data_IF_515484028778
#
_entry.id   IF_515484028778
#
_cell.length_a   1.000
_cell.length_b   1.000
_cell.length_c   1.000
_cell.angle_alpha   90.00
_cell.angle_beta   90.00
_cell.angle_gamma   90.00
#
_symmetry.space_group_name_H-M   'P 1'
#
loop_
_entity.id
_entity.type
_entity.pdbx_description
1 polymer ?
#
# COMPACT_ATOMS: atom_id res chain seq x y z
N UNK A 1 43.04 8.49 75.57
CA UNK A 1 43.22 7.32 75.81
C UNK A 1 44.50 7.82 74.60
N UNK A 2 46.01 7.64 75.48
CA UNK A 2 47.57 7.42 74.47
C UNK A 2 47.61 5.67 74.03
N UNK A 3 48.55 6.69 72.40
CA UNK A 3 49.28 6.88 72.29
C UNK A 3 50.92 5.43 71.87
N UNK A 4 51.17 5.41 70.99
CA UNK A 4 52.38 4.68 70.90
C UNK A 4 51.71 3.12 70.08
N UNK A 5 52.23 2.33 69.15
CA UNK A 5 53.59 1.90 68.76
C UNK A 5 54.08 1.94 67.38
N UNK A 6 55.68 1.68 67.26
CA UNK A 6 55.94 1.57 66.07
C UNK A 6 57.08 0.70 65.44
N UNK A 7 57.23 0.33 63.93
CA UNK A 7 57.83 -0.53 63.52
C UNK A 7 58.59 -1.89 63.32
N UNK A 8 58.56 -2.76 62.49
CA UNK A 8 59.66 -3.43 61.95
C UNK A 8 59.60 -4.09 60.39
N UNK A 9 60.82 -3.93 59.53
CA UNK A 9 61.54 -4.64 58.48
C UNK A 9 62.66 -4.88 59.14
N UNK A 10 63.84 -5.39 58.38
CA UNK A 10 63.97 -6.16 56.73
C UNK A 10 64.00 -7.34 56.83
N UNK A 11 65.12 -7.96 56.05
CA UNK A 11 66.03 -8.01 55.05
C UNK A 11 66.28 -8.17 53.41
N UNK A 12 66.68 -7.79 52.83
CA UNK A 12 67.89 -8.74 51.80
C UNK A 12 67.82 -10.04 50.82
N UNK A 13 67.82 -9.90 49.46
CA UNK A 13 68.06 -10.05 48.42
C UNK A 13 69.24 -10.76 47.82
N UNK A 14 70.04 -11.18 46.97
CA UNK A 14 69.94 -10.56 45.59
C UNK A 14 69.93 -11.68 44.32
N UNK A 15 69.90 -10.85 43.32
CA UNK A 15 69.95 -11.55 41.90
C UNK A 15 69.30 -11.28 40.74
N UNK A 16 69.64 -10.77 39.46
CA UNK A 16 71.05 -10.89 38.90
C UNK A 16 70.80 -11.96 37.32
N UNK A 17 70.71 -11.40 36.89
CA UNK A 17 70.59 -11.67 35.11
C UNK A 17 70.40 -10.86 33.86
N UNK A 18 71.56 -10.58 33.53
CA UNK A 18 72.05 -9.61 31.95
C UNK A 18 71.53 -10.46 30.68
N UNK A 19 70.85 -9.98 29.69
CA UNK A 19 70.69 -10.50 28.67
C UNK A 19 70.46 -9.50 27.70
N UNK A 20 71.26 -9.60 26.46
CA UNK A 20 70.73 -9.21 24.92
C UNK A 20 69.92 -8.36 24.59
N UNK A 21 70.83 -7.32 23.79
CA UNK A 21 69.84 -6.47 23.17
C UNK A 21 70.44 -6.92 21.88
N UNK A 22 69.25 -7.36 20.96
CA UNK A 22 69.30 -7.92 19.36
C UNK A 22 68.10 -6.77 18.95
N UNK A 23 69.17 -6.42 17.96
CA UNK A 23 68.59 -5.55 16.77
C UNK A 23 67.74 -6.30 15.37
N UNK A 24 66.81 -6.45 15.14
CA UNK A 24 66.10 -7.15 13.56
C UNK A 24 65.19 -5.92 13.52
N UNK A 25 65.28 -5.50 12.04
CA UNK A 25 64.68 -4.46 11.46
C UNK A 25 63.21 -5.53 10.84
N UNK A 26 62.19 -5.31 10.97
CA UNK A 26 61.04 -5.63 10.75
C UNK A 26 60.24 -4.26 10.08
N UNK A 27 60.25 -4.52 8.86
CA UNK A 27 59.29 -3.39 7.92
C UNK A 27 57.94 -3.22 8.52
N UNK A 28 56.89 -2.58 9.46
CA UNK A 28 55.97 -2.24 9.52
C UNK A 28 55.01 -2.03 8.47
N UNK A 29 54.62 -3.32 7.43
CA UNK A 29 53.27 -3.55 6.68
C UNK A 29 51.90 -2.45 7.65
N UNK A 30 52.01 -1.22 7.31
CA UNK A 30 51.01 -0.90 7.78
C UNK A 30 49.44 -1.46 6.73
N UNK A 31 48.74 -2.33 7.40
CA UNK A 31 47.60 -2.78 6.61
C UNK A 31 46.42 -1.84 6.87
N UNK A 32 46.21 -1.40 5.65
CA UNK A 32 45.61 -0.25 5.56
C UNK A 32 43.83 -0.47 5.58
N UNK A 33 43.56 -1.74 6.45
CA UNK A 33 42.66 -2.39 6.14
C UNK A 33 41.48 -2.25 7.19
N UNK A 34 41.98 -1.31 8.09
CA UNK A 34 41.58 -0.81 9.62
C UNK A 34 41.11 0.64 9.45
N UNK A 35 40.21 1.45 8.34
CA UNK A 35 39.10 2.33 8.44
C UNK A 35 37.96 1.76 8.39
N UNK A 36 37.39 1.44 9.44
CA UNK A 36 36.16 0.92 9.69
C UNK A 36 35.65 2.26 10.24
N UNK A 37 34.86 2.74 9.97
CA UNK A 37 34.27 3.46 10.42
C UNK A 37 33.28 3.27 11.35
N UNK A 38 33.15 3.98 12.80
CA UNK A 38 32.41 2.90 13.70
C UNK A 38 31.24 2.06 13.52
N UNK A 39 31.04 0.96 13.51
CA UNK A 39 29.99 0.38 12.55
C UNK A 39 28.32 1.00 13.54
N UNK A 40 27.39 1.51 12.94
CA UNK A 40 26.21 2.43 13.38
C UNK A 40 25.26 1.11 13.66
N UNK A 41 25.01 0.51 14.93
CA UNK A 41 24.37 -0.32 15.58
C UNK A 41 22.80 0.52 15.48
N UNK A 42 21.51 -0.40 14.92
CA UNK A 42 20.33 0.13 15.12
C UNK A 42 19.54 -0.82 15.24
N UNK A 43 18.53 -0.58 16.25
CA UNK A 43 17.47 -1.35 17.16
C UNK A 43 16.62 -1.85 15.67
N UNK A 44 15.82 -3.01 15.64
CA UNK A 44 14.91 -3.76 14.60
C UNK A 44 13.59 -4.14 15.19
N UNK A 45 12.74 -3.90 14.93
CA UNK A 45 11.40 -4.37 15.39
C UNK A 45 10.78 -5.65 14.41
N UNK A 46 10.90 -6.95 14.88
CA UNK A 46 10.14 -7.97 14.21
C UNK A 46 9.54 -9.75 15.33
N UNK A 47 8.49 -10.30 14.83
CA UNK A 47 7.60 -9.08 14.00
C UNK A 47 7.25 -8.14 13.99
N UNK A 48 6.47 -6.80 12.57
CA UNK A 48 5.80 -6.48 13.40
C UNK A 48 4.64 -6.42 14.07
N UNK A 49 4.45 -5.48 15.18
CA UNK A 49 3.47 -5.68 15.88
C UNK A 49 2.08 -5.37 15.04
N UNK A 50 1.32 -6.09 15.40
CA UNK A 50 0.10 -6.19 14.86
C UNK A 50 -0.48 -4.34 14.55
N UNK A 51 -1.43 -4.29 13.15
CA UNK A 51 -1.66 -3.01 12.81
C UNK A 51 -3.31 -2.55 13.45
N UNK A 52 -3.72 -3.51 13.65
CA UNK A 52 -4.91 -3.41 14.71
C UNK A 52 -5.15 -3.98 15.96
N UNK A 53 -4.43 -3.81 17.06
CA UNK A 53 -4.77 -4.39 18.27
C UNK A 53 -5.75 -3.84 18.84
N UNK A 54 -6.47 -5.16 19.41
CA UNK A 54 -7.60 -4.46 20.75
C UNK A 54 -7.08 -4.26 21.22
N UNK A 55 -8.12 -2.77 22.11
CA UNK A 55 -7.98 -2.01 23.04
C UNK A 55 -7.83 -2.55 24.28
N UNK A 56 -6.62 -2.14 25.37
CA UNK A 56 -6.56 -3.15 26.58
C UNK A 56 -6.21 -4.56 26.53
N UNK A 57 -5.76 -4.63 25.50
CA UNK A 57 -5.50 -6.82 24.95
C UNK A 57 -3.95 -6.54 24.81
N UNK A 58 -3.51 -7.61 25.30
CA UNK A 58 -1.95 -7.61 25.56
C UNK A 58 -1.63 -8.24 23.64
N UNK A 59 -0.31 -7.86 23.46
CA UNK A 59 0.33 -8.18 21.89
C UNK A 59 1.97 -8.01 22.65
N UNK A 60 2.12 -8.87 21.54
CA UNK A 60 4.03 -9.11 21.77
C UNK A 60 4.67 -8.51 20.46
N UNK A 61 5.89 -8.35 20.74
CA UNK A 61 6.99 -8.24 19.16
C UNK A 61 8.15 -8.27 19.75
N UNK A 62 9.26 -8.43 18.74
CA UNK A 62 10.55 -8.59 19.54
C UNK A 62 11.49 -7.68 19.02
N UNK A 63 12.25 -7.07 20.09
CA UNK A 63 13.15 -6.29 19.21
C UNK A 63 14.37 -6.69 19.05
N UNK A 64 15.57 -6.22 18.48
CA UNK A 64 16.54 -6.91 17.87
C UNK A 64 17.92 -5.37 18.29
N UNK A 65 19.13 -5.93 18.19
CA UNK A 65 20.43 -4.85 18.04
C UNK A 65 20.74 -5.51 16.81
N UNK A 66 21.15 -4.64 15.66
CA UNK A 66 21.94 -5.20 14.48
C UNK A 66 22.97 -4.73 13.81
N UNK A 67 23.93 -4.75 13.43
CA UNK A 67 24.44 -3.31 12.82
C UNK A 67 24.26 -3.33 11.40
N UNK A 68 24.77 -2.39 10.62
CA UNK A 68 24.88 -2.14 8.88
C UNK A 68 24.70 -3.41 8.45
N UNK A 69 25.13 -4.52 8.66
CA UNK A 69 25.00 -6.05 8.02
C UNK A 69 23.47 -6.30 8.35
N UNK A 70 22.84 -6.06 8.90
CA UNK A 70 21.81 -6.80 9.56
C UNK A 70 22.22 -7.73 10.29
N UNK A 71 23.39 -8.01 10.89
CA UNK A 71 24.09 -9.21 11.82
C UNK A 71 23.66 -9.05 13.23
N UNK A 72 23.08 -10.20 13.82
CA UNK A 72 22.38 -10.09 15.28
C UNK A 72 23.74 -9.78 16.18
N UNK A 73 23.59 -8.21 16.79
CA UNK A 73 24.78 -7.82 17.82
C UNK A 73 24.24 -8.65 19.27
N UNK A 74 25.35 -8.97 20.05
CA UNK A 74 25.78 -9.68 21.46
C UNK A 74 26.32 -9.77 22.15
N UNK A 75 26.02 -9.05 23.41
CA UNK A 75 26.88 -8.87 24.68
C UNK A 75 27.16 -7.96 25.61
N UNK A 76 26.04 -7.41 25.77
CA UNK A 76 25.37 -6.25 26.61
C UNK A 76 24.02 -5.83 26.77
N UNK A 77 23.56 -6.07 28.29
CA UNK A 77 22.74 -5.77 29.13
C UNK A 77 22.28 -4.36 28.37
N UNK A 78 21.41 -4.30 27.53
CA UNK A 78 20.73 -2.78 27.40
C UNK A 78 19.50 -2.69 27.35
N UNK A 79 19.44 -2.07 28.21
CA UNK A 79 17.70 -1.28 28.56
C UNK A 79 17.01 -0.78 27.43
N UNK A 80 15.55 -0.75 27.76
CA UNK A 80 14.85 -0.27 26.41
C UNK A 80 13.85 0.82 26.96
N UNK A 81 13.81 1.95 26.06
CA UNK A 81 13.03 2.66 26.62
C UNK A 81 11.55 2.68 25.30
N UNK A 82 10.54 2.17 25.68
CA UNK A 82 9.68 2.16 24.68
C UNK A 82 8.47 3.47 24.75
N UNK A 83 8.15 4.09 23.85
CA UNK A 83 7.25 5.12 23.69
C UNK A 83 6.04 5.42 22.77
N UNK A 84 5.05 5.54 23.11
CA UNK A 84 4.08 5.48 22.25
C UNK A 84 3.82 7.03 21.93
N UNK A 85 3.51 7.23 20.70
CA UNK A 85 2.98 8.43 20.19
C UNK A 85 2.13 8.48 18.65
N UNK A 86 1.24 9.61 19.03
CA UNK A 86 0.12 9.96 17.86
C UNK A 86 1.05 10.28 16.10
N UNK A 87 0.01 9.02 15.20
CA UNK A 87 0.89 8.78 13.85
C UNK A 87 1.22 10.21 13.50
N UNK A 88 0.19 11.70 13.22
CA UNK A 88 0.17 12.11 12.60
C UNK A 88 0.74 13.07 13.23
N UNK A 89 0.45 13.68 14.67
CA UNK A 89 1.34 14.68 14.99
C UNK A 89 3.00 14.27 15.83
N UNK A 90 3.10 13.10 15.80
CA UNK A 90 4.66 12.37 16.29
C UNK A 90 4.52 12.83 17.95
N UNK A 91 3.23 13.58 18.21
CA UNK A 91 3.31 13.89 20.04
C UNK A 91 3.46 11.92 20.49
N UNK A 92 3.51 12.74 22.05
CA UNK A 92 3.56 11.17 22.74
C UNK A 92 2.03 11.26 23.17
N UNK A 93 1.65 9.96 23.67
CA UNK A 93 0.48 9.78 23.91
C UNK A 93 0.20 9.79 25.57
N UNK A 94 -0.61 10.33 25.73
CA UNK A 94 -0.97 10.22 27.37
C UNK A 94 -0.33 9.69 28.42
N UNK A 95 -0.07 9.92 29.44
CA UNK A 95 0.63 8.64 30.46
C UNK A 95 -0.77 8.10 31.14
N UNK A 96 -0.24 6.16 31.16
CA UNK A 96 -1.09 5.37 31.05
C UNK A 96 -1.44 5.02 30.46
N UNK A 97 -1.48 5.23 28.94
CA UNK A 97 -2.24 4.62 27.68
C UNK A 97 -1.34 3.36 27.35
N UNK A 98 0.17 3.52 27.25
CA UNK A 98 0.89 2.56 27.18
C UNK A 98 1.07 1.59 28.58
N UNK A 99 0.79 0.37 29.04
CA UNK A 99 1.32 -0.48 30.17
C UNK A 99 1.96 -1.37 29.23
N UNK A 100 3.15 -1.68 30.00
CA UNK A 100 3.88 -2.65 29.53
C UNK A 100 4.20 -3.99 30.47
N UNK A 101 4.73 -4.91 30.47
CA UNK A 101 5.10 -6.46 31.03
C UNK A 101 5.79 -6.70 30.15
N UNK A 102 7.11 -6.70 31.12
CA UNK A 102 7.69 -6.41 32.63
C UNK A 102 7.74 -4.84 31.60
N UNK A 103 7.28 -4.01 32.74
CA UNK A 103 7.75 -2.55 32.89
C UNK A 103 9.07 -1.85 32.21
N UNK A 104 10.10 -2.61 32.35
CA UNK A 104 11.43 -1.77 32.33
C UNK A 104 11.88 -3.43 31.26
N UNK A 105 11.69 -3.31 29.43
CA UNK A 105 12.09 -4.09 29.00
C UNK A 105 13.52 -3.90 28.83
N UNK A 106 14.22 -4.85 28.67
CA UNK A 106 15.52 -5.09 28.44
C UNK A 106 16.28 -6.08 27.32
N UNK A 107 16.90 -5.74 26.26
CA UNK A 107 17.81 -6.75 25.72
C UNK A 107 19.09 -7.65 26.27
N UNK A 108 18.77 -8.92 26.94
CA UNK A 108 19.66 -9.42 27.62
C UNK A 108 21.06 -10.30 26.77
N UNK A 109 21.86 -10.05 28.09
CA UNK A 109 23.72 -10.23 27.55
C UNK A 109 23.37 -12.04 26.97
N UNK A 110 24.23 -11.80 25.59
CA UNK A 110 23.74 -13.22 24.90
C UNK A 110 23.06 -13.31 23.95
N UNK A 111 21.72 -12.93 24.22
CA UNK A 111 20.25 -13.33 23.16
C UNK A 111 20.39 -11.94 22.08
N UNK A 112 21.04 -10.61 22.32
CA UNK A 112 20.62 -9.90 21.02
C UNK A 112 19.09 -9.79 21.15
N UNK A 113 18.42 -9.90 21.58
CA UNK A 113 16.79 -10.00 21.41
C UNK A 113 16.08 -9.66 22.97
N UNK A 114 15.22 -8.57 22.86
CA UNK A 114 13.95 -8.46 23.94
C UNK A 114 12.66 -9.01 23.55
N UNK A 115 11.65 -9.91 24.14
CA UNK A 115 10.27 -9.94 23.69
C UNK A 115 9.50 -8.83 24.39
N UNK A 116 8.66 -7.78 23.75
CA UNK A 116 8.53 -7.17 24.42
C UNK A 116 6.76 -7.32 24.32
N UNK A 117 6.10 -6.98 25.48
CA UNK A 117 4.82 -7.84 25.78
C UNK A 117 4.09 -5.88 26.05
N UNK A 118 3.09 -5.67 25.73
CA UNK A 118 2.94 -4.37 25.75
C UNK A 118 0.95 -4.57 25.54
N UNK A 119 0.30 -3.42 26.19
CA UNK A 119 -1.39 -3.56 25.35
C UNK A 119 -1.27 -1.69 25.69
N UNK A 120 -2.28 -1.11 24.59
CA UNK A 120 -2.48 0.10 25.10
C UNK A 120 -4.11 0.21 25.18
N UNK A 121 -3.72 1.01 26.19
CA UNK A 121 -5.62 1.22 26.63
C UNK A 121 -6.14 1.90 26.38
N UNK A 122 -7.52 2.23 26.37
CA UNK A 122 -8.78 2.94 25.38
C UNK A 122 -8.93 4.19 26.51
N UNK A 123 -8.22 4.94 26.25
CA UNK A 123 -8.22 6.28 26.53
C UNK A 123 -9.86 6.93 25.89
N UNK A 124 -10.46 7.48 26.72
CA UNK A 124 -11.93 8.23 26.23
C UNK A 124 -12.12 9.22 25.60
N UNK A 125 -10.64 10.00 25.57
CA UNK A 125 -10.61 10.91 24.48
C UNK A 125 -10.41 11.17 23.37
N UNK A 126 -10.60 11.79 22.58
CA UNK A 126 -10.56 12.32 21.38
C UNK A 126 -10.68 10.91 20.14
N UNK A 127 -11.46 10.44 19.25
CA UNK A 127 -11.42 9.81 18.30
C UNK A 127 -10.27 10.33 17.56
N UNK A 128 -9.65 11.11 16.56
CA UNK A 128 -8.75 11.78 16.09
C UNK A 128 -7.62 10.73 16.23
N UNK A 129 -7.13 10.43 18.03
CA UNK A 129 -6.13 10.09 18.22
C UNK A 129 -5.79 8.58 18.48
N UNK A 130 -6.70 7.91 18.43
CA UNK A 130 -6.24 6.47 18.01
C UNK A 130 -5.64 5.47 17.34
N UNK A 131 -5.02 6.44 16.31
CA UNK A 131 -3.97 5.89 15.29
C UNK A 131 -2.22 6.26 15.95
N UNK A 132 -1.47 5.79 16.24
CA UNK A 132 -0.14 5.33 16.97
C UNK A 132 0.93 4.94 16.01
N UNK A 133 2.28 5.40 16.72
CA UNK A 133 3.04 4.53 16.22
C UNK A 133 4.13 4.06 17.57
N UNK A 134 4.96 3.19 17.61
CA UNK A 134 6.05 2.53 18.28
C UNK A 134 7.06 3.18 18.31
N UNK A 135 7.95 3.74 18.98
CA UNK A 135 9.48 3.84 19.14
C UNK A 135 9.94 3.46 20.33
N UNK A 136 11.21 2.87 19.81
CA UNK A 136 11.84 1.99 20.75
C UNK A 136 13.41 2.80 20.86
N UNK A 137 13.74 3.19 21.84
CA UNK A 137 15.43 3.56 22.04
C UNK A 137 15.65 2.52 22.96
N UNK A 138 17.17 3.05 22.86
CA UNK A 138 18.35 2.27 23.50
C UNK A 138 18.49 3.15 24.83
N UNK A 139 18.54 3.16 26.08
CA UNK A 139 18.67 3.90 26.91
C UNK A 139 20.69 4.22 26.98
N UNK A 140 20.54 5.55 27.35
CA UNK A 140 21.84 5.80 27.70
C UNK A 140 23.09 5.35 26.64
N UNK A 141 22.71 4.84 25.66
CA UNK A 141 23.35 4.59 24.00
C UNK A 141 23.07 5.15 22.88
N UNK A 142 23.31 6.67 22.52
CA UNK A 142 22.93 7.54 21.13
C UNK A 142 23.46 6.84 19.99
N UNK A 143 24.67 6.08 19.98
CA UNK A 143 24.80 5.59 19.10
C UNK A 143 24.24 3.89 18.51
N UNK A 144 23.45 3.90 18.79
CA UNK A 144 22.23 2.99 18.58
C UNK A 144 21.26 3.49 18.03
N UNK A 145 21.19 3.42 17.02
CA UNK A 145 19.73 3.80 16.06
C UNK A 145 18.12 3.33 16.85
N UNK A 146 17.16 4.09 16.55
CA UNK A 146 16.12 3.78 17.98
C UNK A 146 15.35 3.22 16.47
N UNK A 147 14.75 2.43 16.99
CA UNK A 147 13.41 1.43 16.24
C UNK A 147 12.34 2.41 15.92
N UNK A 148 11.66 2.45 14.90
CA UNK A 148 10.40 3.09 14.61
C UNK A 148 9.40 2.13 13.81
N UNK A 149 7.76 1.94 14.69
CA UNK A 149 6.97 0.92 13.81
C UNK A 149 6.26 1.75 12.89
N UNK A 150 5.35 0.78 12.16
CA UNK A 150 4.55 1.23 11.01
C UNK A 150 3.10 2.06 12.02
N UNK A 151 2.37 2.35 11.38
CA UNK A 151 1.07 2.86 11.98
C UNK A 151 0.28 1.53 11.94
N UNK A 152 -0.02 1.59 13.64
CA UNK A 152 -1.23 0.97 13.96
C UNK A 152 -2.18 1.89 14.51
N UNK A 153 -3.50 1.13 14.77
CA UNK A 153 -4.54 1.48 14.84
C UNK A 153 -5.38 0.84 16.17
N UNK A 154 -5.41 1.54 17.33
CA UNK A 154 -6.30 0.83 18.08
C UNK A 154 -7.77 1.12 18.02
N UNK A 155 -8.12 -0.49 17.68
CA UNK A 155 -9.48 -0.64 17.49
C UNK A 155 -10.25 -1.57 19.16
N UNK A 156 -11.88 -1.39 19.12
CA UNK A 156 -12.45 -2.58 20.44
C UNK A 156 -13.02 -3.66 19.52
N UNK A 157 -13.30 -3.33 18.05
CA UNK A 157 -14.30 -4.49 17.50
C UNK A 157 -13.76 -4.48 16.17
N UNK A 158 -14.43 -5.38 15.81
CA UNK A 158 -13.47 -6.01 13.78
C UNK A 158 -14.89 -5.75 12.95
N UNK A 159 -14.34 -6.08 12.19
CA UNK A 159 -15.64 -6.69 10.77
C UNK A 159 -15.24 -8.10 10.91
N UNK A 160 -15.68 -9.13 10.43
CA UNK A 160 -15.09 -10.42 9.62
C UNK A 160 -15.99 -10.74 9.31
N UNK A 161 -15.61 -11.83 7.77
CA UNK A 161 -16.58 -12.04 7.00
C UNK A 161 -16.91 -13.87 7.33
N UNK A 162 -17.87 -14.56 7.70
CA UNK A 162 -18.11 -15.42 8.23
C UNK A 162 -18.15 -16.14 6.73
N UNK A 163 -17.82 -17.25 6.72
CA UNK A 163 -18.19 -18.51 5.86
C UNK A 163 -19.94 -19.30 6.43
N UNK A 164 -20.73 -18.79 6.01
CA UNK A 164 -22.43 -19.83 6.12
C UNK A 164 -22.06 -20.95 5.61
N UNK A 165 -22.36 -21.90 6.37
CA UNK A 165 -21.91 -23.06 5.25
C UNK A 165 -22.91 -23.68 4.72
N UNK A 166 -23.96 -23.04 4.50
CA UNK A 166 -25.65 -22.69 3.59
C UNK A 166 -24.85 -22.04 2.63
N UNK A 167 -24.00 -21.52 2.53
CA UNK A 167 -24.00 -20.07 1.10
C UNK A 167 -22.47 -19.63 1.40
N UNK A 168 -21.08 -20.29 1.04
CA UNK A 168 -19.73 -19.92 1.22
C UNK A 168 -19.52 -19.39 0.55
N UNK A 169 -18.46 -17.67 0.67
CA UNK A 169 -18.29 -16.68 -0.25
C UNK A 169 -17.09 -18.00 -0.89
N UNK A 170 -17.97 -17.96 -2.68
CA UNK A 170 -17.00 -18.86 -3.66
C UNK A 170 -15.54 -18.35 -3.91
N UNK A 171 -14.90 -18.96 -4.11
CA UNK A 171 -13.81 -18.70 -4.70
C UNK A 171 -13.83 -18.49 -6.45
N UNK A 172 -14.92 -19.07 -7.36
CA UNK A 172 -15.20 -19.01 -8.55
C UNK A 172 -16.78 -18.78 -8.67
N UNK A 173 -17.07 -17.43 -9.45
CA UNK A 173 -18.57 -17.25 -9.23
C UNK A 173 -19.13 -16.75 -10.62
N UNK A 174 -19.90 -17.19 -11.47
CA UNK A 174 -19.95 -17.09 -12.59
C UNK A 174 -21.27 -15.97 -13.07
N UNK A 175 -21.06 -14.73 -13.42
CA UNK A 175 -22.15 -13.23 -13.50
C UNK A 175 -22.87 -13.45 -14.17
N UNK A 176 -23.02 -14.46 -15.52
CA UNK A 176 -24.13 -14.80 -16.26
C UNK A 176 -25.08 -16.04 -16.13
N UNK A 177 -24.77 -16.69 -14.99
CA UNK A 177 -25.51 -17.67 -14.28
C UNK A 177 -26.38 -17.27 -13.14
N UNK A 178 -28.30 -17.28 -13.54
CA UNK A 178 -28.89 -17.04 -12.62
C UNK A 178 -29.54 -15.32 -13.12
N UNK A 179 -28.45 -14.73 -14.17
CA UNK A 179 -28.95 -13.37 -15.02
C UNK A 179 -28.95 -12.43 -13.84
N UNK A 180 -29.63 -11.15 -13.69
CA UNK A 180 -29.39 -10.14 -13.38
C UNK A 180 -29.22 -10.02 -12.12
N UNK A 181 -29.85 -11.18 -10.45
CA UNK A 181 -30.27 -11.19 -9.84
C UNK A 181 -29.36 -12.02 -9.27
N UNK A 182 -28.15 -12.83 -10.09
CA UNK A 182 -26.75 -13.51 -9.33
C UNK A 182 -25.76 -12.26 -8.97
N UNK A 183 -25.34 -12.37 -7.59
CA UNK A 183 -24.77 -11.55 -6.76
C UNK A 183 -23.85 -12.83 -5.84
N UNK A 184 -23.09 -12.48 -5.08
CA UNK A 184 -22.21 -12.86 -4.05
C UNK A 184 -22.61 -12.27 -2.79
N UNK A 185 -23.10 -13.15 -1.83
CA UNK A 185 -23.23 -12.79 -0.48
C UNK A 185 -22.38 -12.99 0.23
N UNK A 186 -22.04 -11.85 1.17
CA UNK A 186 -21.11 -11.90 2.06
C UNK A 186 -21.79 -11.79 3.36
N UNK A 187 -21.83 -12.52 4.38
CA UNK A 187 -22.29 -12.12 5.60
C UNK A 187 -20.77 -11.74 6.91
N UNK A 188 -21.32 -10.39 7.19
CA UNK A 188 -20.19 -9.83 7.64
C UNK A 188 -20.79 -9.73 9.34
N UNK A 189 -20.12 -9.51 10.42
CA UNK A 189 -20.13 -9.92 11.68
C UNK A 189 -19.39 -8.88 12.16
N UNK A 190 -19.71 -8.14 12.91
CA UNK A 190 -19.05 -6.76 14.24
C UNK A 190 -18.57 -7.92 15.33
N UNK A 191 -17.14 -8.13 15.64
CA UNK A 191 -17.06 -9.14 16.91
C UNK A 191 -16.19 -8.66 17.36
N UNK A 192 -15.74 -8.25 18.99
CA UNK A 192 -15.21 -8.09 20.02
C UNK A 192 -13.87 -8.95 19.98
N UNK A 193 -13.27 -8.52 21.54
CA UNK A 193 -12.09 -8.56 21.29
C UNK A 193 -11.32 -10.72 21.76
N UNK A 194 -12.89 -11.24 22.32
CA UNK A 194 -12.63 -12.86 22.42
C UNK A 194 -13.48 -13.19 21.51
N UNK A 195 -13.81 -12.76 20.39
CA UNK A 195 -14.99 -13.25 19.16
C UNK A 195 -16.46 -13.09 19.24
N UNK A 196 -16.69 -12.55 20.22
CA UNK A 196 -18.34 -12.49 20.85
C UNK A 196 -18.65 -11.26 19.74
N UNK A 197 -20.16 -11.66 18.99
CA UNK A 197 -20.77 -11.23 18.56
C UNK A 197 -21.00 -9.07 19.13
N UNK A 198 -20.78 -8.64 18.75
CA UNK A 198 -21.80 -7.28 19.36
C UNK A 198 -22.61 -6.76 19.26
N UNK A 199 -23.31 -7.14 19.75
CA UNK A 199 -24.81 -6.41 19.44
C UNK A 199 -25.46 -4.69 19.80
N UNK A 200 -26.64 -4.17 19.34
CA UNK A 200 -26.84 -3.57 19.94
C UNK A 200 -26.52 -1.98 18.97
N UNK A 201 -25.11 -2.53 18.56
CA UNK A 201 -24.34 -1.39 18.06
C UNK A 201 -24.63 -1.22 16.40
N UNK A 202 -25.01 -0.23 15.80
CA UNK A 202 -25.83 0.00 14.11
C UNK A 202 -24.15 0.77 14.01
N UNK A 203 -23.58 0.25 12.39
CA UNK A 203 -22.49 0.79 12.09
C UNK A 203 -22.81 1.09 10.69
N UNK A 204 -22.63 1.82 9.99
CA UNK A 204 -23.03 2.36 8.45
C UNK A 204 -21.31 1.22 7.75
N UNK A 205 -21.52 0.89 6.62
CA UNK A 205 -20.40 0.18 5.80
C UNK A 205 -20.43 0.82 4.82
N UNK A 206 -18.77 0.36 4.47
CA UNK A 206 -18.60 1.46 2.70
C UNK A 206 -18.34 -0.02 2.45
N UNK A 207 -18.25 -0.27 1.02
CA UNK A 207 -17.66 -1.40 0.42
C UNK A 207 -16.69 -0.95 -0.50
N UNK A 208 -15.26 -1.42 -0.71
CA UNK A 208 -14.20 -0.99 -1.31
C UNK A 208 -13.82 -2.14 -2.28
N UNK A 209 -13.66 -1.85 -3.53
CA UNK A 209 -13.24 -3.10 -4.37
C UNK A 209 -11.61 -3.13 -4.44
N UNK A 210 -10.99 -4.16 -4.57
CA UNK A 210 -9.29 -4.12 -4.29
C UNK A 210 -9.35 -5.14 -5.48
N UNK A 211 -7.92 -5.13 -5.69
CA UNK A 211 -7.05 -5.72 -6.54
C UNK A 211 -6.09 -6.98 -5.74
N UNK A 212 -5.94 -8.05 -6.12
CA UNK A 212 -5.24 -9.11 -5.03
C UNK A 212 -4.10 -8.62 -4.64
N UNK A 213 -3.46 -7.66 -5.09
CA UNK A 213 -2.43 -7.15 -4.18
C UNK A 213 -2.66 -5.89 -3.70
N UNK A 214 -3.89 -5.89 -3.11
CA UNK A 214 -4.26 -4.82 -2.18
C UNK A 214 -4.58 -3.64 -2.37
N UNK A 215 -4.00 -3.15 -4.07
CA UNK A 215 -4.48 -1.39 -4.38
C UNK A 215 -5.82 -1.73 -4.46
N UNK A 216 -6.31 -0.32 -3.90
CA UNK A 216 -7.79 -0.17 -4.74
C UNK A 216 -8.21 0.01 -5.91
N UNK A 217 -9.19 -0.49 -6.75
CA UNK A 217 -9.75 -0.53 -7.63
C UNK A 217 -9.80 1.00 -8.58
N UNK A 218 -9.52 1.95 -9.48
CA UNK A 218 -9.87 3.12 -9.61
C UNK A 218 -11.15 3.47 -9.76
N UNK A 219 -12.28 2.80 -11.03
CA UNK A 219 -13.46 2.48 -11.24
C UNK A 219 -13.90 1.53 -9.56
N UNK A 220 -14.78 2.34 -8.76
CA UNK A 220 -15.68 1.26 -7.97
C UNK A 220 -17.12 1.15 -8.29
N UNK A 221 -17.57 1.98 -9.82
CA UNK A 221 -18.94 1.73 -9.91
C UNK A 221 -19.10 0.47 -10.72
N UNK A 222 -17.98 -0.57 -10.78
CA UNK A 222 -17.82 -1.55 -11.63
C UNK A 222 -18.70 -2.79 -10.19
N UNK A 223 -18.14 -2.46 -9.06
CA UNK A 223 -18.79 -2.99 -7.90
C UNK A 223 -20.40 -2.58 -7.58
N UNK A 224 -21.17 -3.57 -8.13
CA UNK A 224 -23.20 -3.38 -8.25
C UNK A 224 -23.80 -3.71 -6.41
N UNK A 225 -24.37 -2.75 -5.95
CA UNK A 225 -24.89 -3.75 -4.94
C UNK A 225 -26.31 -4.12 -5.23
N UNK A 226 -26.87 -5.04 -4.55
CA UNK A 226 -28.41 -5.63 -4.85
C UNK A 226 -29.16 -4.44 -4.30
N UNK A 227 -30.48 -4.14 -4.77
CA UNK A 227 -31.13 -3.31 -4.22
C UNK A 227 -31.54 -3.59 -2.45
N UNK A 228 -31.93 -4.96 -2.18
CA UNK A 228 -31.98 -5.31 -0.82
C UNK A 228 -30.81 -5.83 0.34
N UNK A 229 -29.18 -4.78 -0.66
CA UNK A 229 -28.62 -5.27 0.34
C UNK A 229 -28.34 -3.75 1.41
N UNK A 230 -28.31 -4.01 2.65
CA UNK A 230 -28.35 -3.45 3.91
C UNK A 230 -26.41 -2.99 4.38
N UNK A 231 -25.83 -1.60 3.57
CA UNK A 231 -24.67 -1.43 4.16
C UNK A 231 -24.64 -0.89 5.57
N UNK A 232 -25.47 -1.80 6.69
CA UNK A 232 -25.48 -1.43 8.25
C UNK A 232 -25.53 -2.45 8.98
N UNK A 233 -24.65 -2.57 9.71
CA UNK A 233 -24.56 -3.79 10.72
C UNK A 233 -25.45 -3.58 11.53
N UNK A 234 -26.77 -4.39 11.83
CA UNK A 234 -28.06 -4.59 12.31
C UNK A 234 -27.79 -4.52 13.94
N UNK A 235 -28.62 -4.76 14.40
CA UNK A 235 -28.85 -5.17 16.47
C UNK A 235 -28.38 -6.35 16.73
N UNK A 236 -28.38 -7.04 15.66
CA UNK A 236 -27.94 -8.38 15.88
C UNK A 236 -26.41 -8.88 15.74
N UNK A 237 -25.84 -7.71 15.42
CA UNK A 237 -24.23 -7.24 15.15
C UNK A 237 -23.49 -7.93 13.81
N UNK A 238 -24.51 -8.00 12.63
CA UNK A 238 -24.26 -8.79 11.78
C UNK A 238 -24.96 -7.85 10.07
N UNK A 239 -24.77 -7.86 9.27
CA UNK A 239 -24.69 -7.20 7.75
C UNK A 239 -24.76 -8.41 6.77
N UNK A 240 -25.84 -8.80 6.15
CA UNK A 240 -26.04 -9.62 4.81
C UNK A 240 -25.96 -8.59 3.89
N UNK A 241 -24.74 -8.72 2.58
CA UNK A 241 -24.08 -8.10 1.62
C UNK A 241 -24.38 -9.03 0.29
N UNK A 242 -25.34 -8.34 -0.68
CA UNK A 242 -25.44 -8.81 -2.15
C UNK A 242 -24.72 -8.51 -2.82
N UNK A 243 -23.39 -8.57 -3.38
CA UNK A 243 -22.66 -7.78 -4.46
C UNK A 243 -22.24 -8.53 -5.75
N UNK A 244 -22.02 -7.62 -6.99
CA UNK A 244 -22.08 -8.22 -8.01
C UNK A 244 -20.76 -7.20 -8.67
N UNK A 245 -19.85 -8.19 -9.01
CA UNK A 245 -18.58 -7.79 -9.64
C UNK A 245 -18.63 -8.30 -11.18
N UNK A 246 -17.74 -7.83 -11.78
CA UNK A 246 -17.57 -7.75 -13.47
C UNK A 246 -16.41 -8.17 -13.78
N UNK A 247 -15.23 -8.30 -12.64
CA UNK A 247 -13.91 -9.05 -13.08
C UNK A 247 -13.36 -9.19 -11.92
N UNK A 248 -12.41 -10.33 -11.71
CA UNK A 248 -12.20 -10.60 -10.13
C UNK A 248 -11.22 -9.79 -9.65
N UNK A 249 -11.61 -9.65 -8.24
CA UNK A 249 -11.48 -8.77 -7.15
C UNK A 249 -10.92 -9.83 -5.73
N UNK A 250 -11.03 -8.64 -4.78
CA UNK A 250 -11.70 -8.87 -3.23
C UNK A 250 -11.98 -7.44 -2.99
N UNK A 251 -13.60 -7.67 -2.14
CA UNK A 251 -13.75 -6.82 -1.68
C UNK A 251 -13.80 -6.95 -0.11
N UNK A 252 -13.46 -5.24 0.03
CA UNK A 252 -13.06 -4.95 1.54
C UNK A 252 -14.10 -4.43 1.93
N UNK A 253 -14.67 -4.71 3.50
CA UNK A 253 -15.58 -4.10 4.11
C UNK A 253 -14.99 -3.31 5.36
N UNK A 254 -15.95 -2.09 4.97
CA UNK A 254 -14.93 -1.16 6.49
C UNK A 254 -15.85 -0.05 6.86
N UNK A 255 -15.70 0.47 8.02
CA UNK A 255 -17.20 0.95 8.53
C UNK A 255 -16.67 2.36 8.16
N UNK A 256 -18.47 2.81 7.64
CA UNK A 256 -18.37 4.38 6.90
C UNK A 256 -17.89 4.91 8.16
N UNK A 257 -16.77 5.87 7.67
CA UNK A 257 -16.35 7.03 9.09
C UNK A 257 -16.66 7.95 8.60
N UNK A 258 -17.36 8.46 7.42
CA UNK A 258 -17.70 9.55 7.29
C UNK A 258 -19.10 10.00 7.36
N UNK A 259 -20.13 9.01 6.91
CA UNK A 259 -21.27 8.65 7.90
C UNK A 259 -21.46 8.95 9.27
N UNK A 260 -20.63 7.99 10.08
CA UNK A 260 -20.38 7.94 11.42
C UNK A 260 -19.24 7.54 11.71
N UNK A 261 -18.38 9.10 12.07
CA UNK A 261 -16.77 8.82 13.00
C UNK A 261 -16.59 8.03 13.63
N UNK A 262 -17.56 7.57 14.98
CA UNK A 262 -17.71 7.08 16.18
C UNK A 262 -17.28 5.55 15.88
N UNK A 263 -17.40 5.09 14.54
CA UNK A 263 -17.07 3.68 13.88
C UNK A 263 -15.77 3.42 13.49
N UNK A 264 -14.52 4.27 13.81
CA UNK A 264 -13.20 4.40 13.59
C UNK A 264 -12.61 3.52 14.78
N UNK A 265 -12.94 2.93 15.79
CA UNK A 265 -12.70 2.16 16.54
C UNK A 265 -12.91 0.37 16.12
N UNK A 266 -13.24 0.45 14.75
CA UNK A 266 -13.57 -0.97 14.10
C UNK A 266 -12.70 -0.87 12.52
N UNK A 267 -12.43 -2.05 13.30
CA UNK A 267 -11.07 -2.65 11.73
C UNK A 267 -11.92 -3.23 10.88
N UNK A 268 -11.55 -2.86 9.12
CA UNK A 268 -11.83 -3.45 8.47
C UNK A 268 -11.50 -4.87 8.17
N UNK A 269 -12.49 -5.52 7.27
CA UNK A 269 -11.90 -7.00 6.57
C UNK A 269 -11.67 -6.65 5.34
N UNK A 270 -11.34 -7.82 4.58
CA UNK A 270 -10.70 -7.86 3.14
C UNK A 270 -11.68 -9.47 2.63
N UNK A 271 -12.26 -10.03 1.81
CA UNK A 271 -13.07 -11.24 1.12
C UNK A 271 -11.28 -11.76 0.85
N UNK A 272 -11.44 -12.97 0.84
CA UNK A 272 -10.53 -13.83 -0.29
C UNK A 272 -10.71 -13.35 -1.89
N UNK A 273 -10.12 -13.68 -2.31
CA UNK A 273 -10.14 -13.45 -3.98
C UNK A 273 -11.11 -13.98 -4.74
N UNK A 274 -12.20 -13.75 -5.45
CA UNK A 274 -13.32 -14.16 -5.96
C UNK A 274 -12.78 -13.94 -7.83
N UNK A 275 -12.75 -15.50 -8.18
CA UNK A 275 -12.42 -15.50 -9.47
C UNK A 275 -13.81 -15.17 -10.29
N UNK A 276 -14.02 -14.23 -10.97
CA UNK A 276 -15.13 -13.95 -11.66
C UNK A 276 -15.17 -14.54 -13.15
N UNK A 277 -16.22 -15.47 -13.87
CA UNK A 277 -16.35 -15.89 -14.84
C UNK A 277 -17.67 -15.45 -15.71
N UNK A 278 -18.03 -15.82 -16.88
CA UNK A 278 -18.89 -15.45 -17.25
C UNK A 278 -20.10 -16.19 -17.39
N UNK A 279 -19.97 -17.81 -17.70
CA UNK A 279 -20.70 -18.68 -17.99
C UNK A 279 -19.63 -20.65 -17.41
N UNK A 280 -20.10 -21.05 -17.11
CA UNK A 280 -19.69 -22.27 -17.13
C UNK A 280 -19.84 -23.13 -18.44
N UNK A 281 -18.47 -23.51 -18.89
CA UNK A 281 -18.73 -23.91 -19.99
C UNK A 281 -18.59 -25.89 -19.93
N UNK A 282 -20.42 -26.07 -19.82
CA UNK A 282 -20.40 -27.36 -20.07
C UNK A 282 -19.60 -27.86 -21.42
N UNK A 283 -18.71 -28.05 -21.24
CA UNK A 283 -17.66 -29.45 -22.08
C UNK A 283 -19.07 -29.80 -22.97
N UNK A 284 -19.42 -30.49 -24.01
CA UNK A 284 -20.44 -31.19 -24.72
C UNK A 284 -20.01 -32.76 -24.81
N UNK A 285 -20.39 -33.32 -23.74
CA UNK A 285 -19.63 -34.61 -22.70
C UNK A 285 -18.98 -35.68 -24.18
N UNK A 286 -18.29 -36.00 -24.57
CA UNK A 286 -17.56 -36.29 -25.52
C UNK A 286 -18.71 -37.95 -26.28
N UNK A 287 -19.37 -38.11 -26.60
CA UNK A 287 -20.63 -38.32 -27.29
C UNK A 287 -19.75 -39.49 -27.53
N UNK A 288 -20.07 -40.87 -27.26
CA UNK A 288 -19.30 -42.00 -26.64
C UNK A 288 -19.29 -42.68 -28.28
N UNK A 289 -18.28 -43.16 -28.76
CA UNK A 289 -18.38 -44.06 -30.36
C UNK A 289 -19.66 -45.27 -30.39
N UNK A 290 -21.05 -44.42 -30.89
CA UNK A 290 -21.74 -45.81 -30.73
C UNK A 290 -21.05 -46.69 -32.00
N UNK A 291 -21.24 -48.09 -31.44
CA UNK A 291 -20.60 -48.49 -32.84
C UNK A 291 -21.35 -49.18 -34.22
N UNK A 292 -20.71 -48.93 -35.50
CA UNK A 292 -21.43 -49.30 -36.54
C UNK A 292 -22.50 -50.59 -36.35
N UNK A 293 -23.84 -50.40 -36.42
CA UNK A 293 -24.61 -51.75 -36.57
C UNK A 293 -25.45 -51.06 -37.37
N UNK A 294 -25.67 -52.24 -38.62
CA UNK A 294 -26.64 -51.80 -39.74
C UNK A 294 -27.73 -52.06 -39.59
N UNK A 295 -28.42 -51.63 -40.47
CA UNK A 295 -30.25 -51.69 -40.37
C UNK A 295 -30.88 -50.73 -41.66
N UNK A 296 -31.43 -51.56 -42.41
CA UNK A 296 -32.41 -51.04 -43.37
C UNK A 296 -33.61 -50.38 -43.37
N UNK A 297 -34.57 -49.54 -43.73
CA UNK A 297 -35.64 -49.35 -44.20
C UNK A 297 -35.84 -48.21 -43.75
N UNK A 298 -36.17 -47.11 -45.44
CA UNK A 298 -37.19 -47.48 -46.45
C UNK A 298 -38.27 -46.23 -46.21
N UNK A 299 -38.43 -45.45 -47.57
CA UNK A 299 -39.38 -44.58 -47.62
C UNK A 299 -40.25 -43.49 -46.58
N UNK A 300 -40.04 -41.94 -47.11
CA UNK A 300 -40.97 -41.36 -48.24
C UNK A 300 -42.14 -40.82 -47.74
N UNK A 301 -42.73 -39.71 -48.37
CA UNK A 301 -44.04 -39.47 -48.13
C UNK A 301 -44.13 -37.94 -47.12
N UNK A 302 -43.76 -36.98 -46.86
CA UNK A 302 -44.33 -35.45 -47.63
C UNK A 302 -46.18 -35.33 -47.03
N UNK A 303 -45.99 -33.90 -46.38
CA UNK A 303 -47.10 -32.92 -46.83
C UNK A 303 -46.92 -32.09 -46.09
N UNK A 304 -47.16 -30.29 -46.14
CA UNK A 304 -47.23 -29.40 -45.62
C UNK A 304 -46.30 -28.26 -45.32
N UNK A 305 -46.38 -27.28 -46.51
CA UNK A 305 -45.10 -26.00 -46.41
C UNK A 305 -46.53 -25.05 -46.07
N UNK A 306 -46.47 -23.66 -45.68
CA UNK A 306 -45.25 -22.53 -45.36
C UNK A 306 -45.13 -22.08 -44.28
N UNK A 307 -44.20 -21.45 -43.70
CA UNK A 307 -44.33 -20.84 -42.48
C UNK A 307 -43.08 -19.52 -42.14
N UNK A 308 -42.68 -19.23 -43.32
CA UNK A 308 -41.95 -17.08 -43.33
C UNK A 308 -41.01 -17.15 -42.11
N UNK A 309 -39.90 -17.32 -42.29
CA UNK A 309 -39.09 -16.45 -41.63
C UNK A 309 -37.66 -15.83 -42.94
N UNK A 310 -37.42 -14.60 -42.44
CA UNK A 310 -36.42 -14.35 -43.15
C UNK A 310 -35.59 -14.07 -43.49
N UNK A 311 -34.26 -15.40 -43.36
CA UNK A 311 -33.05 -15.22 -43.39
C UNK A 311 -31.92 -14.49 -43.97
N UNK A 312 -31.72 -13.28 -43.20
CA UNK A 312 -30.63 -12.33 -43.02
C UNK A 312 -29.31 -13.55 -42.45
N UNK A 313 -28.43 -13.87 -43.68
CA UNK A 313 -27.34 -14.50 -43.77
C UNK A 313 -26.30 -13.58 -42.83
N UNK A 314 -25.30 -14.41 -42.01
CA UNK A 314 -24.32 -14.04 -41.11
C UNK A 314 -23.22 -13.94 -42.32
N UNK A 315 -22.98 -12.67 -43.28
CA UNK A 315 -22.15 -12.48 -43.75
C UNK A 315 -21.22 -11.18 -43.85
N UNK A 316 -21.73 -10.07 -42.83
CA UNK A 316 -20.59 -9.25 -42.53
C UNK A 316 -20.58 -8.61 -40.94
N UNK A 317 -19.19 -9.13 -40.35
CA UNK A 317 -19.03 -8.32 -39.33
C UNK A 317 -17.71 -8.06 -39.41
N UNK A 318 -16.79 -8.49 -40.38
CA UNK A 318 -15.44 -8.10 -40.30
C UNK A 318 -14.61 -7.18 -40.57
N UNK A 319 -14.98 -6.29 -40.03
CA UNK A 319 -14.65 -4.94 -40.34
C UNK A 319 -14.47 -3.60 -39.17
N UNK A 320 -14.96 -4.47 -38.11
CA UNK A 320 -14.59 -3.31 -36.47
C UNK A 320 -14.24 -3.73 -35.61
N UNK A 321 -13.67 -4.41 -35.28
CA UNK A 321 -12.58 -4.94 -34.49
C UNK A 321 -11.25 -4.66 -34.70
N UNK A 322 -10.78 -2.98 -34.58
CA UNK A 322 -9.31 -2.91 -34.74
C UNK A 322 -9.44 -1.97 -33.29
N UNK A 323 -9.74 -2.34 -32.20
CA UNK A 323 -9.69 -1.72 -31.02
C UNK A 323 -8.35 -1.97 -30.56
N UNK A 324 -7.38 -0.74 -30.38
CA UNK A 324 -6.12 -1.28 -29.82
C UNK A 324 -5.95 -1.88 -29.08
N UNK A 325 -5.49 -2.76 -28.47
CA UNK A 325 -5.73 -3.67 -27.11
C UNK A 325 -4.69 -2.93 -26.44
N UNK A 326 -5.14 -1.92 -25.61
CA UNK A 326 -4.08 -1.13 -24.93
C UNK A 326 -3.53 -2.16 -23.39
N UNK A 327 -3.93 -3.07 -23.29
CA UNK A 327 -2.86 -3.86 -22.30
C UNK A 327 -1.73 -4.74 -23.33
N UNK A 328 -1.53 -4.96 -24.17
CA UNK A 328 -0.46 -5.58 -24.87
C UNK A 328 0.57 -4.62 -25.04
N UNK A 329 0.56 -2.70 -25.07
CA UNK A 329 1.06 -2.13 -25.16
C UNK A 329 1.93 -2.06 -23.83
N UNK A 330 1.46 -2.13 -22.52
CA UNK A 330 2.09 -2.29 -21.21
C UNK A 330 2.72 -3.14 -20.54
N UNK A 331 3.15 -4.08 -21.31
CA UNK A 331 3.61 -5.26 -20.50
C UNK A 331 4.81 -5.71 -20.66
N UNK A 332 5.76 -4.71 -19.08
CA UNK A 332 7.03 -5.51 -18.91
C UNK A 332 7.34 -6.63 -19.67
N UNK A 333 8.22 -7.43 -19.68
CA UNK A 333 8.40 -9.08 -21.13
C UNK A 333 8.75 -9.75 -19.29
N UNK A 334 8.33 -10.09 -18.39
CA UNK A 334 8.32 -11.54 -17.63
C UNK A 334 8.82 -12.56 -18.17
N UNK A 335 10.02 -12.64 -18.24
CA UNK A 335 10.57 -13.75 -18.25
C UNK A 335 11.72 -13.33 -16.94
N UNK A 336 12.59 -15.14 -16.87
CA UNK A 336 13.06 -15.15 -15.86
C UNK A 336 14.46 -14.01 -15.91
N UNK A 337 14.86 -12.80 -15.54
CA UNK A 337 15.79 -12.36 -15.86
C UNK A 337 16.48 -12.56 -14.41
N UNK A 338 17.63 -12.92 -14.93
CA UNK A 338 18.61 -12.99 -13.77
C UNK A 338 19.35 -11.83 -13.24
N UNK A 339 19.14 -11.49 -12.42
CA UNK A 339 19.36 -9.97 -11.49
C UNK A 339 20.83 -9.63 -11.31
N UNK A 340 21.49 -10.53 -11.90
CA UNK A 340 23.11 -10.30 -11.67
C UNK A 340 23.95 -9.01 -12.01
N UNK A 341 23.56 -8.48 -13.70
CA UNK A 341 24.39 -7.81 -13.83
C UNK A 341 23.38 -6.95 -15.20
N UNK A 342 22.72 -5.59 -14.22
CA UNK A 342 21.58 -4.79 -15.44
C UNK A 342 22.44 -3.48 -15.17
N UNK A 343 23.23 -2.96 -16.01
CA UNK A 343 23.71 -1.69 -15.52
C UNK A 343 22.34 -0.75 -15.26
N UNK A 344 22.61 0.02 -14.02
CA UNK A 344 22.27 1.65 -13.69
C UNK A 344 21.44 2.32 -14.83
N UNK A 345 22.26 2.46 -15.92
CA UNK A 345 22.49 3.44 -17.37
C UNK A 345 21.36 2.55 -17.91
N UNK A 346 21.27 1.47 -17.93
CA UNK A 346 20.02 0.42 -18.46
C UNK A 346 18.71 0.40 -18.53
N UNK A 347 18.81 0.71 -16.90
CA UNK A 347 17.81 0.44 -15.81
C UNK A 347 16.84 1.57 -16.09
N UNK A 348 17.88 3.11 -15.95
CA UNK A 348 17.50 4.40 -16.28
C UNK A 348 16.70 4.79 -17.67
N UNK A 349 17.57 3.70 -18.54
CA UNK A 349 17.00 4.11 -19.96
C UNK A 349 15.61 3.65 -20.28
N UNK A 350 15.43 2.28 -19.63
CA UNK A 350 14.32 1.58 -20.01
C UNK A 350 13.38 2.48 -19.39
N UNK A 351 13.57 2.87 -17.99
CA UNK A 351 12.80 4.13 -17.38
C UNK A 351 12.13 4.89 -18.14
N UNK A 352 12.70 5.89 -18.75
CA UNK A 352 12.80 6.89 -19.30
C UNK A 352 11.56 6.37 -20.66
N UNK A 353 12.18 5.45 -21.52
CA UNK A 353 11.44 4.54 -22.74
C UNK A 353 9.71 4.57 -22.02
N UNK A 354 9.92 3.92 -21.27
CA UNK A 354 8.37 3.49 -20.55
C UNK A 354 7.38 4.21 -19.98
N UNK A 355 8.55 5.65 -19.45
CA UNK A 355 7.70 7.10 -18.78
C UNK A 355 7.19 7.47 -20.50
N UNK A 356 7.87 7.57 -21.23
CA UNK A 356 7.44 8.13 -22.43
C UNK A 356 6.37 7.52 -23.42
N UNK A 357 6.29 6.14 -23.52
CA UNK A 357 5.00 5.09 -23.72
C UNK A 357 4.03 5.46 -22.87
N UNK A 358 3.81 5.51 -21.43
CA UNK A 358 2.97 6.31 -20.62
C UNK A 358 2.14 7.42 -21.06
N UNK A 359 2.93 8.33 -21.42
CA UNK A 359 2.74 9.86 -21.66
C UNK A 359 1.56 9.86 -22.85
N UNK A 360 2.65 8.80 -23.79
CA UNK A 360 1.86 8.71 -25.52
C UNK A 360 0.52 8.51 -25.25
N UNK A 361 0.29 7.23 -24.58
CA UNK A 361 -0.66 6.74 -23.84
C UNK A 361 -1.75 7.63 -23.31
N UNK A 362 -1.16 8.42 -22.69
CA UNK A 362 -2.61 9.00 -21.44
C UNK A 362 -2.98 9.92 -23.09
N UNK A 363 -2.03 10.97 -24.16
CA UNK A 363 -2.48 11.38 -25.10
C UNK A 363 -3.59 10.57 -26.15
N UNK A 364 -3.30 9.39 -26.51
CA UNK A 364 -4.50 8.76 -26.49
C UNK A 364 -5.70 8.68 -25.63
N UNK A 365 -5.96 9.09 -24.23
CA UNK A 365 -7.20 9.65 -23.65
C UNK A 365 -7.96 10.52 -23.90
N UNK A 366 -8.47 10.51 -24.84
CA UNK A 366 -9.26 11.68 -25.69
C UNK A 366 -10.93 11.22 -25.31
N UNK A 367 -11.48 12.60 -24.95
CA UNK A 367 -12.67 12.73 -24.90
C UNK A 367 -13.69 12.34 -25.88
N UNK A 368 -14.37 10.81 -25.71
CA UNK A 368 -15.16 10.18 -26.56
C UNK A 368 -16.40 10.77 -26.71
N UNK A 369 -16.95 11.55 -27.36
CA UNK A 369 -18.98 11.48 -27.81
C UNK A 369 -19.01 10.12 -27.81
N UNK A 370 -20.07 10.25 -27.03
CA UNK A 370 -21.17 9.07 -27.43
C UNK A 370 -22.26 9.36 -28.20
N UNK A 371 -22.54 10.15 -28.05
CA UNK A 371 -23.99 11.09 -29.05
C UNK A 371 -24.30 12.39 -28.31
N UNK A 372 -25.93 12.34 -28.43
CA UNK A 372 -26.52 13.61 -28.04
C UNK A 372 -27.45 13.65 -27.20
N UNK A 373 -27.67 14.32 -25.70
CA UNK A 373 -28.91 14.47 -25.15
C UNK A 373 -30.27 14.15 -26.12
N UNK A 374 -31.80 13.93 -26.38
CA UNK A 374 -32.69 13.44 -27.04
C UNK A 374 -33.61 15.21 -26.67
N UNK A 375 -34.11 15.67 -27.11
CA UNK A 375 -35.00 16.92 -27.40
C UNK A 375 -36.71 16.21 -26.64
N UNK A 376 -37.55 16.43 -26.41
CA UNK A 376 -38.57 16.30 -25.91
C UNK A 376 -39.66 15.58 -27.59
N UNK A 377 -39.60 16.15 -28.78
CA UNK A 377 -39.25 15.44 -29.62
C UNK A 377 -39.08 14.37 -30.38
N UNK A 378 -38.24 14.05 -29.74
CA UNK A 378 -37.40 12.53 -29.95
C UNK A 378 -35.79 12.91 -30.99
N UNK A 379 -35.76 14.07 -31.60
CA UNK A 379 -34.66 14.34 -32.15
C UNK A 379 -33.46 14.41 -31.33
N UNK A 380 -31.78 14.32 -31.81
CA UNK A 380 -30.65 14.58 -31.16
C UNK A 380 -30.45 16.06 -30.75
N UNK A 381 -30.19 15.89 -29.67
CA UNK A 381 -29.48 17.86 -29.28
C UNK A 381 -27.86 18.21 -29.18
N UNK A 382 -28.22 18.64 -30.45
CA UNK A 382 -26.54 19.16 -30.71
C UNK A 382 -25.84 20.15 -30.20
N UNK A 383 -26.48 20.52 -29.41
CA UNK A 383 -26.14 21.38 -28.05
C UNK A 383 -25.77 21.05 -26.44
N UNK A 384 -26.08 19.82 -26.65
CA UNK A 384 -26.01 18.65 -25.28
C UNK A 384 -25.23 17.57 -25.33
N UNK A 385 -24.03 17.38 -26.11
CA UNK A 385 -22.96 16.52 -26.51
C UNK A 385 -23.38 15.57 -24.87
N UNK A 386 -23.26 14.07 -25.41
CA UNK A 386 -23.06 12.87 -24.48
C UNK A 386 -21.81 12.43 -24.19
N UNK A 387 -20.64 12.42 -23.56
CA UNK A 387 -19.58 12.12 -23.52
C UNK A 387 -19.73 10.64 -22.34
N UNK A 388 -18.38 9.64 -22.84
CA UNK A 388 -17.73 8.49 -21.87
C UNK A 388 -17.80 8.67 -20.26
N UNK A 389 -17.37 9.99 -20.51
CA UNK A 389 -16.15 10.23 -19.09
C UNK A 389 -16.70 12.00 -18.68
N UNK A 390 -16.14 12.14 -18.03
CA UNK A 390 -15.26 13.74 -17.47
C UNK A 390 -14.74 14.09 -18.41
N UNK A 391 -14.09 15.21 -18.69
CA UNK A 391 -13.73 15.82 -19.62
C UNK A 391 -11.54 15.32 -19.25
N UNK A 392 -11.24 14.97 -19.70
CA UNK A 392 -9.82 14.26 -19.45
C UNK A 392 -8.93 14.99 -19.43
N UNK A 393 -9.24 16.55 -20.51
CA UNK A 393 -8.01 16.93 -21.05
C UNK A 393 -7.50 17.85 -20.49
N UNK A 394 -8.12 18.42 -19.01
CA UNK A 394 -7.56 19.50 -18.30
C UNK A 394 -6.27 18.66 -17.31
N UNK A 395 -6.38 17.52 -16.72
CA UNK A 395 -6.34 16.60 -16.09
C UNK A 395 -4.74 15.91 -17.24
N UNK A 396 -4.83 15.24 -18.14
CA UNK A 396 -3.95 14.68 -18.73
C UNK A 396 -3.02 16.48 -19.27
N UNK A 397 -3.29 17.42 -19.87
CA UNK A 397 -2.71 18.42 -19.98
C UNK A 397 -1.71 18.72 -18.92
N UNK A 398 -2.03 19.20 -17.25
CA UNK A 398 -1.21 18.82 -16.31
C UNK A 398 0.01 17.93 -16.13
N UNK A 399 -0.73 16.43 -16.37
CA UNK A 399 0.46 15.42 -16.44
C UNK A 399 1.60 15.68 -17.15
N UNK A 400 1.23 15.51 -18.46
CA UNK A 400 2.11 15.65 -19.77
C UNK A 400 3.31 17.10 -19.21
N UNK A 401 2.32 18.03 -19.17
CA UNK A 401 3.02 19.50 -18.78
C UNK A 401 4.27 18.94 -17.78
N UNK A 402 3.90 18.32 -16.74
CA UNK A 402 4.68 18.53 -15.26
C UNK A 402 5.38 16.99 -15.29
N UNK A 403 5.85 16.32 -16.20
CA UNK A 403 6.57 15.00 -16.99
C UNK A 403 7.65 15.92 -17.62
N UNK A 404 6.91 16.79 -18.66
CA UNK A 404 7.81 17.40 -19.77
C UNK A 404 8.87 18.52 -18.80
N UNK A 405 8.56 19.36 -17.86
CA UNK A 405 9.12 20.38 -17.10
C UNK A 405 9.96 19.67 -15.75
N UNK A 406 9.50 18.77 -15.72
CA UNK A 406 10.29 18.46 -13.90
C UNK A 406 10.37 16.86 -13.49
N UNK A 407 10.06 15.96 -14.59
CA UNK A 407 10.24 14.37 -14.70
C UNK A 407 11.68 14.15 -15.69
N UNK A 408 11.14 15.14 -16.93
CA UNK A 408 12.32 14.40 -18.09
C UNK A 408 13.63 15.57 -17.86
N UNK A 409 13.26 16.84 -17.07
CA UNK A 409 14.70 17.76 -16.72
C UNK A 409 15.58 16.63 -15.97
N UNK A 410 14.83 16.39 -14.86
CA UNK A 410 15.73 15.41 -13.76
C UNK A 410 16.14 13.91 -13.79
N UNK A 411 15.50 13.60 -14.97
CA UNK A 411 15.82 12.10 -15.49
C UNK A 411 16.98 12.33 -16.40
N UNK A 412 17.03 13.29 -17.26
CA UNK A 412 18.36 13.49 -17.83
C UNK A 412 19.55 14.01 -17.68
N UNK A 413 19.47 14.94 -16.32
CA UNK A 413 20.60 15.41 -15.35
C UNK A 413 21.04 13.81 -14.51
N UNK A 414 20.42 13.44 -13.93
CA UNK A 414 20.52 12.05 -13.68
C UNK A 414 21.37 11.13 -14.15
N UNK A 415 21.33 10.85 -16.11
CA UNK A 415 22.03 9.90 -16.71
C UNK A 415 23.08 10.93 -17.20
N UNK A 416 22.80 12.26 -17.47
CA UNK A 416 24.31 12.71 -17.79
C UNK A 416 25.46 12.35 -16.66
N UNK A 417 24.90 12.72 -15.18
CA UNK A 417 25.56 12.29 -14.67
C UNK A 417 26.26 10.62 -13.98
N UNK A 418 25.27 9.76 -14.80
CA UNK A 418 25.68 8.24 -15.20
C UNK A 418 26.94 8.23 -15.93
N UNK A 419 26.74 8.89 -17.00
CA UNK A 419 27.50 9.11 -17.96
C UNK A 419 28.73 9.32 -17.95
N UNK A 420 28.67 10.65 -17.05
CA UNK A 420 30.30 11.55 -16.82
C UNK A 420 30.78 10.07 -15.83
N UNK A 421 30.28 9.46 -14.77
CA UNK A 421 31.14 8.45 -14.20
C UNK A 421 31.13 9.65 -12.83
N UNK A 422 30.72 10.78 -12.81
CA UNK A 422 31.13 11.30 -11.20
C UNK A 422 29.75 11.54 -10.58
N UNK A 423 30.03 10.04 -9.68
CA UNK A 423 28.95 10.15 -8.25
C UNK A 423 29.29 11.00 -7.15
N UNK A 424 30.65 11.54 -7.11
CA UNK A 424 31.25 12.35 -5.88
C UNK A 424 30.65 13.64 -5.60
N UNK A 425 30.60 14.29 -6.52
CA UNK A 425 29.99 15.95 -6.39
C UNK A 425 28.71 16.34 -5.87
N UNK A 426 28.95 16.73 -4.93
CA UNK A 426 27.45 17.57 -4.36
C UNK A 426 26.74 18.72 -5.02
N UNK A 427 25.73 18.12 -5.12
CA UNK A 427 24.27 18.91 -5.74
C UNK A 427 24.64 20.57 -5.56
N UNK A 428 24.87 21.04 -6.50
CA UNK A 428 25.14 22.77 -6.75
C UNK A 428 23.65 22.95 -6.89
N UNK A 429 22.71 23.19 -5.71
CA UNK A 429 21.68 24.22 -5.64
C UNK A 429 20.26 23.52 -4.96
N UNK A 430 20.46 23.47 -3.67
CA UNK A 430 19.62 23.55 -2.50
C UNK A 430 20.09 24.33 -1.46
N UNK A 431 20.57 25.35 -1.19
CA UNK A 431 20.94 26.33 -0.42
C UNK A 431 20.00 27.03 0.05
N UNK A 432 19.46 27.51 0.93
CA UNK A 432 18.42 28.15 1.64
C UNK A 432 18.31 29.73 2.08
N UNK A 433 17.14 29.69 1.84
CA UNK A 433 16.92 31.23 2.16
C UNK A 433 16.25 31.31 3.65
N UNK A 434 17.45 31.51 3.94
CA UNK A 434 17.75 32.59 5.58
C UNK A 434 18.62 33.75 5.81
N UNK A 435 17.56 34.41 6.17
CA UNK A 435 18.47 35.98 5.95
C UNK A 435 17.39 37.05 6.92
N UNK A 436 17.56 38.10 8.06
CA UNK A 436 16.76 38.66 8.53
C UNK A 436 17.19 39.97 8.45
N UNK A 437 16.83 40.84 8.34
CA UNK A 437 16.96 42.15 9.31
C UNK A 437 18.37 43.22 8.36
N UNK A 438 18.17 44.94 8.61
CA UNK A 438 19.10 45.47 8.12
C UNK A 438 18.78 46.95 7.39
N UNK A 439 17.63 47.48 7.36
CA UNK A 439 17.62 49.09 7.12
C UNK A 439 17.95 49.48 5.76
N UNK A 440 17.52 51.09 5.69
CA UNK A 440 17.80 52.49 5.23
C UNK A 440 16.80 51.99 3.43
N UNK A 441 16.72 53.17 3.12
CA UNK A 441 15.57 53.45 1.86
C UNK A 441 16.72 54.85 1.06
N UNK A 442 16.71 54.98 0.04
CA UNK A 442 15.21 56.45 -0.55
C UNK A 442 14.59 55.94 -1.55
N UNK A 443 13.25 56.59 -1.38
CA UNK A 443 12.63 57.10 -2.57
C UNK A 443 12.92 57.03 -4.23
N UNK A 444 11.47 56.13 -5.07
CA UNK A 444 12.01 56.23 -6.40
C UNK A 444 10.57 55.83 -6.92
N UNK A 445 9.89 56.64 -7.37
CA UNK A 445 8.25 56.29 -8.81
C UNK A 445 7.96 54.74 -9.15
N UNK A 446 6.68 55.43 -9.17
CA UNK A 446 5.38 54.85 -9.50
C UNK A 446 5.86 55.06 -11.30
N UNK A 447 5.70 53.87 -12.10
CA UNK A 447 4.14 54.40 -12.91
C UNK A 447 3.18 52.71 -12.85
N UNK A 448 2.05 53.37 -13.02
CA UNK A 448 0.44 52.98 -13.79
C UNK A 448 0.57 51.12 -13.67
N UNK A 449 -0.68 51.03 -13.07
CA UNK A 449 -1.78 49.49 -13.92
C UNK A 449 -2.10 49.21 -15.30
N UNK A 450 -2.06 48.35 -15.53
CA UNK A 450 -2.29 47.94 -16.94
C UNK A 450 -4.05 47.81 -17.13
N UNK A 451 -4.38 47.93 -18.62
CA UNK A 451 -6.02 48.33 -18.53
C UNK A 451 -6.94 47.29 -18.25
N UNK A 452 -8.26 47.31 -18.09
CA UNK A 452 -9.48 46.58 -17.54
C UNK A 452 -10.12 45.31 -18.67
N UNK A 453 -10.58 44.72 -18.53
CA UNK A 453 -10.88 43.78 -19.49
C UNK A 453 -12.84 44.15 -19.46
N UNK A 454 -13.10 44.17 -20.64
CA UNK A 454 -14.95 44.47 -20.59
C UNK A 454 -15.66 43.19 -20.52
N UNK A 455 -16.89 43.64 -19.83
CA UNK A 455 -17.42 43.00 -19.68
C UNK A 455 -18.41 42.53 -21.00
N UNK A 456 -19.32 41.41 -20.99
CA UNK A 456 -20.05 40.80 -21.77
C UNK A 456 -21.73 40.72 -20.92
N UNK A 457 -22.84 41.88 -21.32
CA UNK A 457 -24.03 42.04 -21.36
C UNK A 457 -24.60 41.22 -21.71
N UNK A 458 -25.74 39.99 -21.10
CA UNK A 458 -27.01 39.50 -21.97
C UNK A 458 -26.80 39.10 -23.29
N UNK A 459 -27.66 38.39 -23.90
CA UNK A 459 -29.17 38.30 -23.46
C UNK A 459 -29.49 36.88 -24.24
N UNK A 460 -30.77 36.44 -24.08
CA UNK A 460 -32.03 36.89 -23.54
C UNK A 460 -31.95 35.58 -22.20
#
# INVERSE_FOLDING_TARGET
>A
MSADDLASLPPTAPGGGDFGVALNNRTDTIDESTIGGPSRLKLKVRPAPPQYPYADTYFTFEVYVVDQHESLQRGEDLPLKVTLSHYVSATAAAPGVLVMDPVAPKISNGAGKCSIRMKITDDKTTMERRRFRIKVEAVGRADIEAALTDKLTVIRNRLEILENPGNPVPDQWYKDEGGRENCVELQVHLLGPSGEEVKSRRVPLRLVLMYDNMHRVQNQEILKLSPDSKLVIDEHGKATLRVRIEEAFRIKVEPDVQEQPLSMDISSVVSKPITVLSKRINKPGTRAKRSPGGGAGSKRGAAADPGYVASISRADQSSLERRVNFSELISPSTGPVDTTNVSLYEALKSVIEWTGQVVNGLQAVQWQLLGYESKPDGQPDHERPLYSMSNPNPVVNSIVRRYATDTMANLHVLLKRIEAGNFDDPVPGAGGAGGGGGAAGPQGHSPNPGPPVPGLNGWP
#
